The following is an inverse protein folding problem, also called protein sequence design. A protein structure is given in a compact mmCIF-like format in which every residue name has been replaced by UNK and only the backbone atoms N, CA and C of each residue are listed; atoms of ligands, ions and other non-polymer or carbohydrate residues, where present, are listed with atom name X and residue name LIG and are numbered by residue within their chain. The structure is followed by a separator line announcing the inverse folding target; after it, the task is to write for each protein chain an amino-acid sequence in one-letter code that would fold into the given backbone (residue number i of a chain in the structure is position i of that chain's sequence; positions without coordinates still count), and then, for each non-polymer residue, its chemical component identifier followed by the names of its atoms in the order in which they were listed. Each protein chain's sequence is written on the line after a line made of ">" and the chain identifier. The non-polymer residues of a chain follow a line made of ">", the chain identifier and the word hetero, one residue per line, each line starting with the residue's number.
data_IF_203957146295
#
_entry.id   IF_203957146295
#
_cell.length_a   1.000
_cell.length_b   1.000
_cell.length_c   1.000
_cell.angle_alpha   90.00
_cell.angle_beta   90.00
_cell.angle_gamma   90.00
#
_symmetry.space_group_name_H-M   'P 1'
#
loop_
_entity.id
_entity.type
_entity.pdbx_description
1 polymer ?
#
# COMPACT_ATOMS: atom_id res chain seq x y z
N UNK A 1 -16.51 4.83 -18.29
CA UNK A 1 -17.03 5.22 -17.02
C UNK A 1 -16.02 4.58 -15.39
N UNK A 2 -14.82 5.36 -15.09
CA UNK A 2 -14.96 4.48 -13.97
C UNK A 2 -15.97 4.65 -13.12
N UNK A 3 -16.73 3.43 -13.00
CA UNK A 3 -17.36 2.66 -12.11
C UNK A 3 -16.61 2.37 -10.97
N UNK A 4 -16.83 3.20 -9.71
CA UNK A 4 -16.61 2.63 -8.08
C UNK A 4 -15.32 2.45 -7.19
N UNK A 5 -14.64 3.67 -7.24
CA UNK A 5 -13.34 3.32 -7.06
C UNK A 5 -12.94 2.41 -5.62
N UNK A 6 -12.10 1.57 -6.06
CA UNK A 6 -11.15 0.55 -5.06
C UNK A 6 -9.96 0.13 -5.51
N UNK A 7 -8.96 0.49 -4.79
CA UNK A 7 -7.71 0.04 -5.22
C UNK A 7 -6.67 -0.64 -4.23
N UNK A 8 -7.27 0.02 -2.67
CA UNK A 8 -7.14 -1.01 -1.56
C UNK A 8 -7.67 -0.39 -0.66
N UNK A 9 -8.51 -1.75 0.11
CA UNK A 9 -8.70 -1.67 1.23
C UNK A 9 -9.18 -2.90 1.85
N UNK A 10 -8.40 -3.08 2.80
CA UNK A 10 -7.81 -2.80 4.50
C UNK A 10 -6.25 -3.85 4.91
N UNK A 11 -5.20 -3.52 4.00
CA UNK A 11 -4.23 -4.81 4.50
C UNK A 11 -3.38 -4.33 4.94
N UNK A 12 -3.20 -5.48 5.72
CA UNK A 12 -1.62 -5.63 6.99
C UNK A 12 -1.13 -7.13 7.09
N UNK A 13 -0.17 -6.32 6.86
CA UNK A 13 1.11 -7.64 6.91
C UNK A 13 2.35 -7.30 7.27
N UNK A 14 3.24 -7.77 8.23
CA UNK A 14 4.74 -7.67 8.19
C UNK A 14 5.51 -9.01 7.08
N UNK A 15 6.64 -8.24 6.47
CA UNK A 15 7.49 -9.20 5.95
C UNK A 15 8.86 -8.91 6.72
N UNK A 16 9.14 -9.83 7.31
CA UNK A 16 10.11 -9.96 7.75
C UNK A 16 11.49 -10.03 7.05
N UNK A 17 12.76 -10.18 7.81
CA UNK A 17 14.06 -9.99 6.92
C UNK A 17 13.96 -11.80 6.24
N UNK A 18 14.88 -11.47 5.28
CA UNK A 18 15.06 -12.70 4.10
C UNK A 18 13.54 -13.84 3.90
N UNK A 19 12.18 -12.91 4.36
CA UNK A 19 11.00 -13.62 3.50
C UNK A 19 11.15 -12.98 1.99
N UNK A 20 9.82 -13.20 1.01
CA UNK A 20 9.90 -12.95 -0.40
C UNK A 20 8.60 -13.52 -0.50
N UNK A 21 7.50 -12.46 -0.22
CA UNK A 21 6.10 -12.48 0.04
C UNK A 21 5.82 -12.23 -1.57
N UNK A 22 4.78 -12.97 -1.81
CA UNK A 22 3.99 -12.57 -3.07
C UNK A 22 2.61 -12.02 -2.92
N UNK A 23 2.24 -10.86 -3.51
CA UNK A 23 1.25 -10.06 -3.57
C UNK A 23 0.16 -10.64 -4.78
N UNK A 24 -0.45 -11.69 -4.27
CA UNK A 24 -1.88 -12.57 -5.17
C UNK A 24 -3.08 -11.12 -4.97
N UNK A 25 -3.88 -10.89 -5.89
CA UNK A 25 -5.04 -10.21 -5.95
C UNK A 25 -6.08 -10.83 -7.28
N UNK A 26 -7.29 -10.45 -7.16
CA UNK A 26 -8.00 -10.97 -8.56
C UNK A 26 -8.47 -9.30 -9.54
N UNK A 27 -8.24 -8.61 -8.99
CA UNK A 27 -8.84 -7.12 -9.17
C UNK A 27 -7.63 -6.73 -9.99
N UNK A 28 -6.23 -7.19 -10.20
CA UNK A 28 -5.30 -6.78 -11.09
C UNK A 28 -5.05 -5.09 -10.95
N UNK A 29 -5.39 -4.27 -10.03
CA UNK A 29 -5.17 -2.88 -10.23
C UNK A 29 -4.46 -2.99 -8.57
N UNK A 30 -4.77 -3.36 -7.98
CA UNK A 30 -4.26 -2.86 -5.95
C UNK A 30 -3.09 -3.41 -5.69
N UNK A 31 -2.29 -4.62 -6.38
CA UNK A 31 -1.18 -4.77 -6.78
C UNK A 31 -0.09 -3.31 -6.77
N UNK A 32 -0.50 -2.96 -7.95
CA UNK A 32 0.18 -1.95 -8.58
C UNK A 32 -0.01 -0.65 -7.76
N UNK A 33 -1.26 -0.46 -7.03
CA UNK A 33 -1.33 0.98 -5.99
C UNK A 33 -0.24 0.64 -4.93
N UNK A 34 -0.56 -0.78 -4.12
CA UNK A 34 -0.11 -1.09 -2.87
C UNK A 34 1.53 -1.02 -3.45
N UNK A 35 2.35 -1.43 -4.34
CA UNK A 35 3.32 -1.14 -4.85
C UNK A 35 4.06 -0.30 -4.66
N UNK A 36 3.38 0.86 -5.53
CA UNK A 36 3.65 2.62 -5.47
C UNK A 36 3.22 3.19 -4.12
N UNK A 37 2.20 2.39 -3.52
CA UNK A 37 2.30 3.22 -1.67
C UNK A 37 3.73 2.66 -0.89
N UNK A 38 3.71 1.48 -0.93
CA UNK A 38 5.36 1.28 -0.77
C UNK A 38 6.76 1.81 -1.23
N UNK A 39 7.03 1.91 -2.52
CA UNK A 39 7.33 3.28 -2.82
C UNK A 39 7.76 4.63 -2.71
N UNK A 40 6.54 5.14 -1.97
CA UNK A 40 6.08 6.61 -2.25
C UNK A 40 5.68 7.05 -2.69
N UNK A 41 5.38 6.65 -4.55
CA UNK A 41 4.62 7.00 -5.38
C UNK A 41 3.69 7.33 -5.46
N UNK A 42 2.57 6.76 -4.05
CA UNK A 42 1.37 6.94 -4.27
C UNK A 42 1.38 7.54 -2.58
N UNK A 43 0.04 8.34 -2.22
CA UNK A 43 -0.15 8.00 -0.77
C UNK A 43 -1.44 7.37 -0.30
N UNK A 44 -1.35 6.59 0.79
CA UNK A 44 -2.77 5.88 1.15
C UNK A 44 -3.25 7.05 1.74
N UNK A 45 -4.76 6.35 1.48
CA UNK A 45 -5.71 7.14 1.93
C UNK A 45 -5.96 6.97 3.49
N UNK A 46 -5.24 6.21 4.19
CA UNK A 46 -5.46 5.39 5.40
C UNK A 46 -4.02 4.03 5.65
N UNK A 47 -3.93 4.12 7.16
CA UNK A 47 -2.71 3.39 7.86
C UNK A 47 -1.32 3.91 7.64
N UNK A 48 0.07 3.20 7.74
CA UNK A 48 1.04 4.17 7.52
C UNK A 48 2.13 2.58 7.14
N UNK A 49 3.10 2.67 6.15
CA UNK A 49 4.13 1.79 5.48
C UNK A 49 5.44 2.34 5.67
N UNK A 50 5.99 1.27 6.74
CA UNK A 50 6.99 1.21 7.74
C UNK A 50 8.36 0.40 6.62
N UNK A 51 9.48 0.94 6.60
CA UNK A 51 10.56 -0.55 6.19
C UNK A 51 11.75 -0.04 6.99
N UNK A 52 11.77 -1.58 7.75
CA UNK A 52 12.21 -1.03 9.47
C UNK A 52 11.69 -0.29 10.16
N UNK A 53 12.50 0.85 10.81
CA UNK A 53 12.02 1.77 11.58
C UNK A 53 11.49 2.84 11.14
N UNK A 54 11.42 3.14 9.43
CA UNK A 54 11.52 4.45 8.63
C UNK A 54 10.07 4.36 8.40
N UNK A 55 9.47 5.06 8.67
CA UNK A 55 7.94 5.62 8.32
C UNK A 55 8.28 5.85 6.51
N UNK A 56 8.10 5.49 5.33
CA UNK A 56 8.08 5.77 4.24
C UNK A 56 6.63 6.22 3.64
N UNK A 57 5.32 6.23 3.91
CA UNK A 57 4.42 6.16 3.11
C UNK A 57 3.52 6.58 4.42
N UNK A 58 2.49 7.38 4.61
CA UNK A 58 1.31 7.71 5.49
C UNK A 58 0.19 8.74 4.81
N UNK A 59 -0.74 9.02 4.85
CA UNK A 59 -1.71 10.06 4.57
C UNK A 59 -1.52 11.35 5.08
N UNK A 60 -1.40 11.95 4.07
CA UNK A 60 -0.99 13.85 3.96
C UNK A 60 -2.45 14.20 5.81
N UNK A 61 -1.58 14.58 6.69
CA UNK A 61 -2.34 15.41 7.53
C UNK A 61 -2.97 16.83 6.53
N UNK A 62 -4.38 16.41 6.33
CA UNK A 62 -4.86 17.86 6.15
C UNK A 62 -4.51 18.64 6.49
N UNK A 63 -4.61 20.24 6.18
CA UNK A 63 -4.37 21.09 6.88
C UNK A 63 -6.05 21.35 6.80
#
# INVERSE_FOLDING_TARGET
>A
MFGDVVAVDRVSFEVREREFPILLDSSGCSKTTTLRCIAGLEVPTSGEIYIGNRLVSAPHKGI
#
